data_IF_011439567056
#
_entry.id   IF_011439567056
#
_cell.length_a   1.000
_cell.length_b   1.000
_cell.length_c   1.000
_cell.angle_alpha   90.00
_cell.angle_beta   90.00
_cell.angle_gamma   90.00
#
_symmetry.space_group_name_H-M   'P 1'
#
loop_
_entity.id
_entity.type
_entity.pdbx_description
1 polymer ?
#
# COMPACT_ATOMS: atom_id res chain seq x y z
N UNK A 1 -27.29 11.16 -9.85
CA UNK A 1 -27.04 9.76 -9.30
C UNK A 1 -25.35 9.10 -9.15
N UNK A 2 -25.22 9.07 -8.25
CA UNK A 2 -23.60 8.74 -8.02
C UNK A 2 -22.86 7.46 -9.03
N UNK A 3 -22.43 7.91 -9.91
CA UNK A 3 -21.84 7.22 -11.13
C UNK A 3 -20.67 6.71 -11.62
N UNK A 4 -20.38 6.34 -12.61
CA UNK A 4 -18.95 6.33 -12.86
C UNK A 4 -18.35 7.86 -12.50
N UNK A 5 -18.68 8.58 -13.04
CA UNK A 5 -18.10 10.09 -13.11
C UNK A 5 -17.99 10.45 -11.92
N UNK A 6 -18.89 10.11 -10.42
CA UNK A 6 -18.30 10.80 -9.28
C UNK A 6 -17.37 9.91 -8.98
N UNK A 7 -17.27 8.74 -8.83
CA UNK A 7 -16.42 8.04 -8.55
C UNK A 7 -14.84 7.96 -9.09
N UNK A 8 -14.88 8.84 -10.55
CA UNK A 8 -13.38 8.79 -11.14
C UNK A 8 -13.42 10.48 -10.17
N UNK A 9 -14.21 11.37 -10.24
CA UNK A 9 -14.10 12.55 -9.36
C UNK A 9 -13.42 12.29 -8.46
N UNK A 10 -14.16 11.16 -7.37
CA UNK A 10 -12.92 11.50 -6.22
C UNK A 10 -11.94 10.16 -6.14
N UNK A 11 -11.93 9.53 -7.15
CA UNK A 11 -10.10 9.20 -7.40
C UNK A 11 -9.34 9.96 -8.18
N UNK A 12 -9.65 11.09 -8.62
CA UNK A 12 -8.70 12.27 -8.93
C UNK A 12 -8.37 13.09 -7.82
N UNK A 13 -9.21 13.70 -7.21
CA UNK A 13 -9.48 14.30 -5.90
C UNK A 13 -8.29 13.80 -4.97
N UNK A 14 -8.42 12.35 -4.49
CA UNK A 14 -7.43 11.49 -3.65
C UNK A 14 -6.27 11.29 -4.33
N UNK A 15 -5.96 11.33 -5.51
CA UNK A 15 -4.88 11.41 -6.21
C UNK A 15 -4.31 12.97 -5.57
N UNK A 16 -4.79 14.14 -6.42
CA UNK A 16 -4.08 15.25 -6.23
C UNK A 16 -4.17 15.43 -4.73
N UNK A 17 -4.75 14.52 -3.41
CA UNK A 17 -4.28 15.23 -1.97
C UNK A 17 -3.34 14.33 -1.70
N UNK A 18 -2.92 13.54 -2.26
CA UNK A 18 -1.93 12.17 -1.91
C UNK A 18 -0.68 13.14 -2.57
N UNK A 19 -0.52 13.35 -3.83
CA UNK A 19 -0.02 14.68 -4.72
C UNK A 19 0.75 15.55 -3.31
N UNK A 20 -0.36 16.41 -3.35
CA UNK A 20 0.15 17.41 -2.20
C UNK A 20 0.68 17.07 -1.13
N UNK A 21 -0.49 16.20 -0.45
CA UNK A 21 0.47 15.76 0.90
C UNK A 21 2.50 15.16 0.86
N UNK A 22 2.30 14.14 0.32
CA UNK A 22 3.51 13.54 -0.17
C UNK A 22 4.65 14.81 -0.55
N UNK A 23 4.30 15.95 -0.78
CA UNK A 23 4.82 17.23 -1.61
C UNK A 23 5.82 16.42 -2.94
N UNK A 24 4.53 16.01 -3.56
CA UNK A 24 5.32 15.56 -5.14
C UNK A 24 5.89 13.99 -5.02
N UNK A 25 6.18 13.15 -3.93
CA UNK A 25 6.75 12.14 -3.38
C UNK A 25 6.12 11.09 -4.48
N UNK A 26 5.17 10.85 -4.37
CA UNK A 26 3.98 10.07 -6.13
C UNK A 26 4.43 9.85 -6.82
N UNK A 27 4.56 11.63 -7.81
CA UNK A 27 5.47 11.89 -8.92
C UNK A 27 6.75 11.66 -8.99
N UNK A 28 7.60 11.39 -7.96
CA UNK A 28 9.02 11.70 -8.46
C UNK A 28 8.98 9.67 -8.14
N UNK A 29 8.12 9.14 -7.36
CA UNK A 29 8.17 7.36 -7.32
C UNK A 29 7.65 7.09 -8.91
N UNK A 30 7.17 7.38 -9.71
CA UNK A 30 6.43 7.66 -10.68
C UNK A 30 7.61 7.94 -12.17
N UNK A 31 8.39 9.01 -11.95
CA UNK A 31 9.72 9.58 -12.68
C UNK A 31 10.48 8.26 -12.41
N UNK A 32 10.98 7.61 -11.10
CA UNK A 32 11.81 6.32 -11.03
C UNK A 32 11.37 5.06 -11.57
N UNK A 33 9.98 5.29 -12.51
CA UNK A 33 9.75 3.84 -13.00
C UNK A 33 9.18 2.79 -12.13
N UNK A 34 9.19 3.44 -10.53
CA UNK A 34 8.38 2.26 -9.27
C UNK A 34 6.98 2.53 -9.68
N UNK A 35 5.93 1.38 -9.58
CA UNK A 35 4.69 1.19 -9.92
C UNK A 35 4.22 1.78 -8.26
N UNK A 36 2.82 2.40 -8.36
CA UNK A 36 2.48 2.59 -7.51
C UNK A 36 0.60 3.16 -7.47
N UNK A 37 0.42 2.41 -6.22
CA UNK A 37 -1.38 2.23 -6.35
C UNK A 37 -1.78 3.18 -4.90
N UNK A 38 -2.86 3.69 -4.84
CA UNK A 38 -4.08 4.38 -3.99
C UNK A 38 -4.47 3.19 -3.08
N UNK A 39 -4.19 2.92 -1.96
CA UNK A 39 -4.92 1.75 -0.65
C UNK A 39 -5.99 2.89 -0.13
N UNK A 40 -6.89 2.21 -0.22
CA UNK A 40 -7.93 3.30 0.86
C UNK A 40 -8.37 1.86 1.78
N UNK A 41 -8.12 2.59 3.29
CA UNK A 41 -8.74 1.66 4.37
C UNK A 41 -9.78 2.58 5.07
N UNK A 42 -10.25 1.48 6.33
CA UNK A 42 -11.36 2.50 7.15
C UNK A 42 -10.46 2.85 8.54
N UNK A 43 -10.17 3.84 8.84
CA UNK A 43 -9.16 4.02 10.10
C UNK A 43 -9.87 3.10 10.99
N UNK A 44 -8.85 2.21 11.84
CA UNK A 44 -9.03 1.79 12.98
C UNK A 44 -9.57 2.20 13.77
N UNK A 45 -9.72 3.42 14.40
CA UNK A 45 -9.66 4.11 15.79
C UNK A 45 -11.33 5.17 15.55
N UNK A 46 -11.25 5.42 14.37
CA UNK A 46 -12.34 6.78 13.98
C UNK A 46 -12.99 5.91 12.97
N UNK A 47 -13.21 5.33 12.09
CA UNK A 47 -13.77 4.60 11.03
C UNK A 47 -14.32 5.45 9.88
N UNK A 48 -13.17 6.27 10.07
CA UNK A 48 -12.88 7.44 8.54
C UNK A 48 -12.28 7.05 7.46
N UNK A 49 -12.51 7.41 6.87
CA UNK A 49 -11.65 6.98 5.34
C UNK A 49 -10.24 7.21 4.77
N UNK A 50 -9.37 6.69 4.54
CA UNK A 50 -7.74 7.05 4.68
C UNK A 50 -7.11 6.63 3.17
N UNK A 51 -6.50 7.22 2.94
CA UNK A 51 -6.18 6.75 1.66
C UNK A 51 -4.09 7.12 1.93
N UNK A 52 -3.82 6.19 1.12
CA UNK A 52 -1.94 5.93 1.49
C UNK A 52 -1.60 5.62 -0.38
N UNK A 53 -0.61 6.25 -0.53
CA UNK A 53 -0.10 5.96 -1.87
C UNK A 53 1.69 5.27 -1.65
N UNK A 54 1.00 3.83 -2.05
CA UNK A 54 2.51 2.94 -1.77
C UNK A 54 3.01 2.24 -3.29
N UNK A 55 3.98 1.92 -3.06
CA UNK A 55 4.93 1.02 -4.25
C UNK A 55 4.23 -0.04 -4.22
N UNK A 56 3.91 -1.21 -4.96
CA UNK A 56 3.45 -2.35 -4.90
C UNK A 56 4.07 -2.89 -5.72
N UNK A 57 4.25 -4.20 -5.78
CA UNK A 57 4.48 -5.70 -6.08
C UNK A 57 3.24 -5.76 -6.54
N UNK A 58 3.32 -7.34 -7.53
CA UNK A 58 2.56 -8.14 -8.19
C UNK A 58 3.04 -9.33 -8.28
N UNK A 59 2.12 -10.34 -7.36
CA UNK A 59 2.19 -12.04 -7.69
C UNK A 59 0.66 -12.33 -7.86
N UNK A 60 0.71 -13.27 -9.09
CA UNK A 60 -0.31 -14.28 -9.48
C UNK A 60 -1.81 -13.37 -9.32
N UNK A 61 -1.56 -12.24 -9.70
CA UNK A 61 -2.77 -11.50 -9.26
C UNK A 61 -3.07 -10.92 -8.24
N UNK A 62 -1.97 -10.59 -7.31
CA UNK A 62 -2.30 -10.33 -6.39
C UNK A 62 -1.25 -9.19 -5.96
N UNK A 63 -1.59 -7.98 -4.99
CA UNK A 63 -1.24 -6.89 -5.25
C UNK A 63 -0.14 -6.94 -3.93
N UNK A 64 1.08 -6.59 -3.92
CA UNK A 64 2.27 -7.10 -2.63
C UNK A 64 2.57 -5.26 -1.96
N UNK A 65 2.51 -4.90 -0.97
CA UNK A 65 2.67 -3.95 0.04
C UNK A 65 3.18 -4.10 1.05
N UNK A 66 4.16 -3.17 1.52
CA UNK A 66 4.72 -2.92 2.70
C UNK A 66 4.82 -2.00 3.78
N UNK A 67 4.21 -2.39 4.59
CA UNK A 67 3.72 -1.34 6.20
C UNK A 67 5.38 -0.79 6.37
N UNK A 68 6.15 -0.52 5.58
CA UNK A 68 7.71 -0.40 6.18
C UNK A 68 7.90 0.96 7.00
N UNK A 69 7.00 1.90 7.00
CA UNK A 69 7.21 3.30 7.38
C UNK A 69 8.76 3.67 7.55
N UNK A 70 9.24 3.65 6.61
CA UNK A 70 10.59 4.39 6.41
C UNK A 70 11.32 3.45 7.46
N UNK A 71 10.91 2.41 8.36
CA UNK A 71 12.29 1.98 8.95
C UNK A 71 11.86 2.36 10.63
N UNK A 72 10.57 3.21 10.77
CA UNK A 72 10.13 3.75 12.26
C UNK A 72 9.98 2.67 13.20
N UNK A 73 9.92 2.39 14.26
CA UNK A 73 9.53 1.17 14.90
C UNK A 73 8.31 0.86 15.66
N UNK A 74 7.34 1.87 14.60
CA UNK A 74 6.18 1.42 14.65
C UNK A 74 5.58 1.37 13.34
N UNK A 75 4.58 0.39 13.39
CA UNK A 75 3.51 -0.24 11.72
C UNK A 75 3.50 1.26 11.17
N UNK A 76 3.18 1.35 10.17
CA UNK A 76 2.25 2.23 9.29
C UNK A 76 0.78 1.82 9.96
N UNK A 77 0.20 3.45 9.90
CA UNK A 77 -1.38 3.36 10.31
C UNK A 77 -2.40 2.59 9.51
N UNK A 78 -2.01 2.77 8.08
CA UNK A 78 -3.00 1.84 7.15
C UNK A 78 -2.56 -0.04 7.30
N UNK A 79 -1.79 -0.40 8.00
CA UNK A 79 -1.29 -1.88 8.57
C UNK A 79 -2.75 -1.92 9.53
N UNK A 80 -2.68 -1.43 10.40
CA UNK A 80 -3.04 -1.05 11.82
C UNK A 80 -4.91 -1.06 11.28
N UNK A 81 -5.12 -0.11 10.31
CA UNK A 81 -6.25 0.21 9.49
C UNK A 81 -6.81 -1.44 8.81
N UNK A 82 -5.98 -1.77 8.11
CA UNK A 82 -6.16 -3.35 7.62
C UNK A 82 -6.38 -5.03 8.77
N UNK A 83 -5.45 -4.77 9.42
CA UNK A 83 -6.06 -5.30 10.92
C UNK A 83 -7.52 -5.65 11.68
N UNK A 84 -7.81 -4.65 11.34
CA UNK A 84 -8.89 -4.63 11.87
C UNK A 84 -9.95 -4.66 11.09
N UNK A 85 -9.98 -4.24 9.60
CA UNK A 85 -10.75 -4.13 8.39
C UNK A 85 -9.55 -4.94 7.35
N UNK A 86 -9.78 -5.97 7.73
CA UNK A 86 -8.88 -6.12 6.00
C UNK A 86 -9.69 -5.83 4.32
N UNK A 87 -11.11 -6.07 4.72
CA UNK A 87 -11.59 -5.46 3.20
C UNK A 87 -11.29 -4.27 2.81
N UNK A 88 -10.82 -3.43 1.68
CA UNK A 88 -10.36 -2.04 1.41
C UNK A 88 -10.45 -2.28 -0.34
N UNK A 89 -10.30 -0.98 -0.77
CA UNK A 89 -10.34 -0.50 -2.01
C UNK A 89 -9.01 -0.44 -2.40
N UNK A 90 -8.51 -0.71 -3.40
CA UNK A 90 -7.00 0.08 -4.14
C UNK A 90 -7.39 0.51 -5.40
N UNK A 91 -6.77 1.40 -5.96
CA UNK A 91 -7.13 2.02 -7.16
C UNK A 91 -5.54 2.17 -7.95
N UNK A 92 -5.62 1.12 -9.22
CA UNK A 92 -4.02 1.25 -9.70
C UNK A 92 -4.58 2.06 -11.13
N UNK A 93 -3.96 2.94 -11.09
CA UNK A 93 -4.14 3.87 -12.28
C UNK A 93 -5.69 4.75 -11.87
N UNK A 94 -6.53 4.41 -12.86
CA UNK A 94 -7.98 4.61 -13.01
C UNK A 94 -9.02 3.79 -12.71
N UNK A 95 -8.55 2.53 -12.59
CA UNK A 95 -8.68 1.34 -11.92
C UNK A 95 -9.16 0.76 -10.32
N UNK A 96 -10.66 0.95 -10.00
CA UNK A 96 -10.86 0.49 -8.77
C UNK A 96 -10.97 -0.89 -8.97
N UNK A 97 -10.38 -1.52 -7.55
CA UNK A 97 -10.78 -2.88 -7.38
C UNK A 97 -10.85 -3.10 -6.29
N UNK A 98 -11.58 -4.06 -5.35
CA UNK A 98 -12.05 -4.56 -4.21
C UNK A 98 -11.23 -5.16 -3.60
N UNK A 99 -10.14 -5.19 -2.38
CA UNK A 99 -9.74 -6.82 -2.31
C UNK A 99 -9.46 -6.56 -0.84
N UNK A 100 -9.15 -7.91 -0.83
CA UNK A 100 -8.92 -8.42 0.94
C UNK A 100 -7.48 -8.71 1.32
N UNK A 101 -6.77 -8.04 2.46
CA UNK A 101 -5.57 -8.18 3.05
C UNK A 101 -5.82 -9.39 3.75
N UNK A 102 -4.35 -9.78 3.11
CA UNK A 102 -3.73 -10.75 4.22
C UNK A 102 -2.40 -10.38 4.29
N UNK A 103 -1.58 -10.87 5.69
CA UNK A 103 -0.14 -10.18 5.93
C UNK A 103 0.47 -11.71 6.33
N UNK A 104 2.01 -11.65 5.49
CA UNK A 104 2.94 -12.47 5.80
C UNK A 104 4.15 -12.18 6.93
N UNK A 105 4.37 -12.22 7.99
CA UNK A 105 5.65 -12.15 8.79
C UNK A 105 6.86 -12.85 8.37
N UNK A 106 8.01 -11.99 9.18
CA UNK A 106 9.25 -12.67 8.46
C UNK A 106 9.16 -14.31 9.65
N UNK A 107 10.00 -14.95 8.93
CA UNK A 107 9.96 -16.71 9.38
C UNK A 107 8.73 -17.77 8.74
N UNK A 108 7.79 -17.05 8.25
CA UNK A 108 6.58 -17.75 7.97
C UNK A 108 6.40 -18.55 6.44
N UNK A 109 6.02 -19.31 6.20
CA UNK A 109 6.39 -19.78 4.59
C UNK A 109 6.26 -18.85 3.55
N UNK A 110 6.44 -18.22 2.49
CA UNK A 110 6.78 -17.41 1.24
C UNK A 110 7.04 -16.15 1.74
N UNK A 111 7.43 -15.96 2.93
CA UNK A 111 7.93 -14.64 3.08
C UNK A 111 9.03 -14.03 2.65
N UNK A 112 10.23 -14.68 2.31
CA UNK A 112 11.65 -14.42 1.35
C UNK A 112 11.20 -14.23 0.23
N UNK A 113 10.25 -14.80 -0.36
CA UNK A 113 10.04 -15.03 -1.95
C UNK A 113 9.79 -13.56 -1.90
N UNK A 114 8.70 -13.00 -1.06
CA UNK A 114 7.30 -11.74 -1.06
C UNK A 114 8.35 -10.98 -0.96
N UNK A 115 8.75 -11.11 -0.08
CA UNK A 115 9.76 -9.88 0.24
C UNK A 115 11.12 -9.35 -0.90
N UNK A 116 11.26 -10.13 -1.12
CA UNK A 116 12.38 -10.13 -2.38
C UNK A 116 11.28 -9.12 -3.84
N UNK A 117 10.45 -9.93 -4.26
CA UNK A 117 9.15 -9.21 -4.93
C UNK A 117 9.25 -7.45 -4.79
N UNK A 118 8.81 -7.56 -3.73
CA UNK A 118 8.62 -6.29 -3.04
C UNK A 118 9.66 -5.17 -2.92
N UNK A 119 11.41 -5.74 -2.61
CA UNK A 119 12.43 -4.93 -2.34
C UNK A 119 12.98 -4.74 -3.68
N UNK A 120 12.60 -5.43 -4.84
CA UNK A 120 12.80 -5.32 -6.21
C UNK A 120 12.13 -3.53 -6.89
N UNK A 121 10.70 -4.19 -6.24
CA UNK A 121 9.72 -3.01 -6.95
C UNK A 121 10.06 -1.57 -6.48
N UNK A 122 10.36 -1.56 -5.07
CA UNK A 122 11.05 -1.01 -4.45
C UNK A 122 13.07 0.17 -4.07
N UNK A 123 13.08 -0.70 -5.24
CA UNK A 123 15.04 -0.15 -5.65
C UNK A 123 15.66 -0.81 -4.77
N UNK A 124 15.43 -1.63 -3.86
CA UNK A 124 16.10 -2.20 -2.72
C UNK A 124 15.70 -1.77 -1.36
N UNK A 125 14.97 -0.22 -1.74
CA UNK A 125 15.06 0.59 -0.34
C UNK A 125 14.11 -0.59 1.11
N UNK A 126 13.27 -1.32 0.21
CA UNK A 126 13.04 -2.16 1.96
C UNK A 126 13.75 -2.69 2.80
N UNK A 127 14.64 -3.51 2.14
CA UNK A 127 16.08 -3.64 2.48
C UNK A 127 16.94 -2.51 3.74
N UNK A 128 16.76 -1.20 3.42
CA UNK A 128 17.37 -0.35 4.25
C UNK A 128 16.56 0.03 5.44
N UNK A 129 15.47 0.14 5.23
CA UNK A 129 14.19 0.37 5.94
C UNK A 129 14.18 -0.62 7.07
N UNK A 130 14.10 -2.08 6.43
CA UNK A 130 14.58 -3.19 7.80
C UNK A 130 15.66 -3.17 8.37
N UNK A 131 16.82 -2.42 8.18
CA UNK A 131 18.12 -2.60 9.17
C UNK A 131 17.83 -1.51 10.40
N UNK A 132 16.37 -0.47 9.75
CA UNK A 132 16.84 0.57 11.03
C UNK A 132 15.94 0.16 12.01
N UNK A 133 14.99 -0.45 12.02
CA UNK A 133 14.49 -1.56 12.99
C UNK A 133 14.39 -2.65 13.39
N UNK A 134 14.06 -2.53 15.02
CA UNK A 134 14.05 -4.70 15.09
C UNK A 134 12.75 -4.75 14.88
N UNK A 135 11.84 -3.81 14.95
CA UNK A 135 10.17 -4.13 14.17
C UNK A 135 10.25 -5.35 13.05
N UNK A 136 9.87 -6.55 13.55
CA UNK A 136 9.40 -7.40 11.74
C UNK A 136 8.78 -6.62 11.12
N UNK A 137 9.22 -6.33 10.09
CA UNK A 137 7.72 -6.08 8.66
C UNK A 137 7.46 -6.97 7.76
N UNK A 138 6.27 -7.15 7.75
CA UNK A 138 5.64 -7.64 6.99
C UNK A 138 5.50 -8.10 5.97
N UNK A 139 4.70 -8.75 4.93
CA UNK A 139 4.56 -8.52 3.61
C UNK A 139 3.16 -8.40 3.36
N UNK A 140 2.50 -7.22 3.26
CA UNK A 140 0.76 -7.06 3.19
C UNK A 140 0.17 -7.75 1.57
N UNK A 141 -0.51 -8.74 1.58
CA UNK A 141 -1.09 -9.47 0.48
C UNK A 141 -2.30 -8.55 0.39
N UNK A 142 -2.78 -7.91 -0.86
CA UNK A 142 -3.75 -7.85 -1.22
C UNK A 142 -4.85 -8.50 -2.43
N UNK A 143 -5.50 -9.23 -1.57
CA UNK A 143 -5.96 -9.78 -3.09
C UNK A 143 -7.67 -9.52 -3.69
N UNK A 144 -7.78 -9.41 -4.79
CA UNK A 144 -9.08 -9.19 -5.66
C UNK A 144 -10.42 -9.57 -5.05
N UNK A 145 -11.06 -9.12 -4.91
CA UNK A 145 -12.12 -9.79 -4.37
C UNK A 145 -13.35 -10.27 -5.61
#
# INVERSE_FOLDING_TARGET
MPGMGSAFVNALKVHQEIYVRSHGLVGHRLLLGMRTLVLNTTGAKTGEPRANALVYARDNGRYLVVPSNGGANRHSAWFHNLRKNPDADVWVGVRRKQVRATWVFPGEPDFERLWKLCNIANRGQFDQYRKKTRRPIPVVVLTPR
#
